data_IF_264062692933
#
_entry.id   IF_264062692933
#
_cell.length_a   1.000
_cell.length_b   1.000
_cell.length_c   1.000
_cell.angle_alpha   90.00
_cell.angle_beta   90.00
_cell.angle_gamma   90.00
#
_symmetry.space_group_name_H-M   'P 1'
#
loop_
_entity.id
_entity.type
_entity.pdbx_description
1 polymer ?
#
# COMPACT_ATOMS: atom_id res chain seq x y z
N UNK A 1 -3.17 -5.14 19.68
CA UNK A 1 -3.52 -5.13 18.23
C UNK A 1 -2.99 -3.89 17.72
N UNK A 2 -2.91 -3.44 16.30
CA UNK A 2 -3.18 -2.47 15.66
C UNK A 2 -3.79 -2.43 13.96
N UNK A 3 -4.65 -1.68 13.70
CA UNK A 3 -5.35 -1.55 12.99
C UNK A 3 -4.53 -0.40 11.68
N UNK A 4 -4.45 -0.30 10.36
CA UNK A 4 -4.16 0.78 9.94
C UNK A 4 -5.26 0.68 8.56
N UNK A 5 -5.97 1.79 8.22
CA UNK A 5 -6.82 1.67 7.13
C UNK A 5 -6.90 3.58 6.55
N UNK A 6 -7.25 3.76 5.80
CA UNK A 6 -7.76 4.76 4.80
C UNK A 6 -8.81 5.57 5.52
N UNK A 7 -8.88 6.99 5.17
CA UNK A 7 -9.75 7.69 5.65
C UNK A 7 -11.20 7.43 5.34
N UNK A 8 -11.55 6.61 4.54
CA UNK A 8 -12.84 5.76 4.64
C UNK A 8 -13.63 6.21 5.36
N UNK A 9 -14.85 6.88 5.05
CA UNK A 9 -16.15 6.80 6.24
C UNK A 9 -16.56 5.72 6.79
N UNK A 10 -16.75 4.96 6.28
CA UNK A 10 -17.08 3.80 7.69
C UNK A 10 -16.07 3.10 8.57
N UNK A 11 -14.94 3.23 7.85
CA UNK A 11 -13.76 3.03 9.30
C UNK A 11 -13.57 4.18 9.86
N UNK A 12 -14.02 5.50 9.48
CA UNK A 12 -14.28 6.44 10.59
C UNK A 12 -15.24 6.69 11.73
N UNK A 13 -16.29 5.33 11.25
CA UNK A 13 -17.72 5.69 11.83
C UNK A 13 -17.35 5.50 13.21
N UNK A 14 -18.50 5.91 14.37
CA UNK A 14 -18.49 5.85 16.14
C UNK A 14 -18.56 4.26 15.56
N UNK A 15 -19.49 3.68 15.22
CA UNK A 15 -19.42 2.15 15.47
C UNK A 15 -17.98 1.39 15.45
N UNK A 16 -17.42 1.92 14.14
CA UNK A 16 -16.25 0.95 13.93
C UNK A 16 -15.43 1.56 15.31
N UNK A 17 -15.23 2.71 15.85
CA UNK A 17 -14.54 3.41 16.60
C UNK A 17 -14.63 2.57 18.33
N UNK A 18 -16.07 2.19 18.56
CA UNK A 18 -16.04 2.00 19.75
C UNK A 18 -16.19 0.28 19.26
N UNK A 19 -16.09 -0.67 18.48
CA UNK A 19 -15.64 -1.76 17.97
C UNK A 19 -13.95 -1.93 18.16
N UNK A 20 -13.56 -1.39 18.07
CA UNK A 20 -11.96 -1.23 18.18
C UNK A 20 -11.54 -0.93 19.74
N UNK A 21 -12.22 -0.08 20.06
CA UNK A 21 -12.08 -0.16 21.82
C UNK A 21 -12.54 -1.69 22.49
N UNK A 22 -13.65 -2.17 22.00
CA UNK A 22 -14.20 -2.78 23.08
C UNK A 22 -13.04 -4.57 22.51
N UNK A 23 -12.09 -4.19 21.52
CA UNK A 23 -11.55 -5.21 20.76
C UNK A 23 -10.18 -5.26 21.38
N UNK A 24 -10.01 -3.97 21.82
CA UNK A 24 -8.31 -3.54 22.24
C UNK A 24 -7.66 -3.31 21.05
N UNK A 25 -7.65 -3.24 20.02
CA UNK A 25 -7.59 -2.15 18.93
C UNK A 25 -7.21 -1.02 18.84
N UNK A 26 -5.82 -0.62 18.52
CA UNK A 26 -5.89 0.83 18.40
C UNK A 26 -5.66 0.85 16.98
N UNK A 27 -6.36 1.80 16.54
CA UNK A 27 -6.77 2.12 14.72
C UNK A 27 -5.84 3.58 14.51
N UNK A 28 -4.92 3.44 13.80
CA UNK A 28 -4.10 4.26 12.52
C UNK A 28 -4.48 4.54 11.59
N UNK A 29 -4.21 5.78 10.90
CA UNK A 29 -4.77 6.72 9.63
C UNK A 29 -3.70 6.66 8.37
N UNK A 30 -4.19 6.62 7.41
CA UNK A 30 -3.13 6.86 6.22
C UNK A 30 -3.51 8.72 6.37
N UNK A 31 -2.08 9.25 5.33
CA UNK A 31 -2.01 11.03 5.51
C UNK A 31 -3.35 11.17 3.97
N UNK A 32 -3.81 11.96 3.82
CA UNK A 32 -4.75 11.87 2.62
C UNK A 32 -3.70 12.32 1.74
N UNK A 33 -4.43 11.44 0.51
CA UNK A 33 -3.28 11.31 -0.51
C UNK A 33 -2.10 11.13 -0.76
N UNK A 34 -1.95 9.92 0.54
CA UNK A 34 -0.06 9.40 0.18
C UNK A 34 -0.56 7.65 -0.26
N UNK A 35 -0.35 7.62 -1.19
CA UNK A 35 -0.97 5.72 -2.01
C UNK A 35 0.24 5.31 -1.44
N UNK A 36 1.64 5.67 -1.00
CA UNK A 36 2.50 5.01 -0.78
C UNK A 36 2.28 3.99 0.41
N UNK A 37 1.69 4.93 1.49
CA UNK A 37 0.95 4.39 3.15
C UNK A 37 0.22 2.94 2.87
N UNK A 38 -0.90 3.20 1.70
CA UNK A 38 -1.54 2.36 1.49
C UNK A 38 -1.68 1.02 0.40
N UNK A 39 0.17 1.37 0.06
CA UNK A 39 0.29 0.62 -1.41
C UNK A 39 0.45 -1.04 -1.51
N UNK A 40 0.52 -1.50 -0.20
CA UNK A 40 0.56 -2.84 -0.11
C UNK A 40 -1.14 -3.61 -0.21
N UNK A 41 -1.64 -2.89 0.18
CA UNK A 41 -2.98 -2.86 0.28
C UNK A 41 -3.69 -2.88 -1.19
N UNK A 42 -3.17 -1.74 -2.02
CA UNK A 42 -3.61 -1.53 -3.36
C UNK A 42 -3.13 -2.72 -3.90
N UNK A 43 -1.76 -3.07 -4.06
CA UNK A 43 -1.02 -4.11 -4.39
C UNK A 43 -1.82 -5.45 -4.20
N UNK A 44 -2.55 -5.67 -3.58
CA UNK A 44 -2.83 -6.97 -2.96
C UNK A 44 -4.23 -6.78 -3.58
N UNK A 45 -4.84 -5.66 -3.19
CA UNK A 45 -6.44 -5.65 -4.53
C UNK A 45 -5.96 -5.53 -5.86
N UNK A 46 -5.55 -5.29 -6.35
CA UNK A 46 -4.69 -5.13 -7.49
C UNK A 46 -4.39 -6.94 -7.83
N UNK A 47 -3.76 -7.54 -7.43
CA UNK A 47 -3.40 -9.14 -7.54
C UNK A 47 -4.97 -9.86 -7.75
N UNK A 48 -5.45 -9.99 -7.10
CA UNK A 48 -6.86 -10.10 -6.45
C UNK A 48 -7.95 -9.72 -7.96
N UNK A 49 -8.23 -8.83 -8.66
CA UNK A 49 -8.50 -8.08 -9.33
C UNK A 49 -8.10 -8.89 -11.16
N UNK A 50 -6.84 -8.66 -11.08
CA UNK A 50 -6.11 -9.57 -12.15
C UNK A 50 -6.59 -11.02 -12.25
N UNK A 51 -6.38 -11.59 -11.27
CA UNK A 51 -6.40 -12.88 -10.99
C UNK A 51 -8.10 -13.44 -11.57
N UNK A 52 -8.89 -12.68 -10.58
CA UNK A 52 -10.42 -13.21 -10.65
C UNK A 52 -11.03 -12.16 -11.68
N UNK A 53 -10.22 -11.97 -12.97
CA UNK A 53 -10.62 -11.28 -14.65
C UNK A 53 -10.18 -12.61 -15.24
N UNK A 54 -9.56 -13.34 -14.92
CA UNK A 54 -9.14 -14.81 -15.60
C UNK A 54 -9.84 -15.84 -15.52
N UNK A 55 -10.84 -15.77 -14.75
CA UNK A 55 -11.81 -16.81 -14.32
C UNK A 55 -13.07 -16.57 -14.19
N UNK A 56 -13.27 -15.45 -14.00
CA UNK A 56 -15.01 -14.64 -14.21
C UNK A 56 -15.41 -14.81 -15.72
N UNK A 57 -16.71 -15.52 -15.59
CA UNK A 57 -17.62 -15.38 -16.56
C UNK A 57 -17.86 -14.21 -16.94
N UNK A 58 -18.22 -14.35 -18.84
CA UNK A 58 -18.22 -12.78 -19.72
C UNK A 58 -19.33 -11.74 -19.31
N UNK A 59 -20.28 -12.08 -18.04
CA UNK A 59 -21.34 -11.32 -17.44
C UNK A 59 -20.64 -10.88 -16.28
N UNK A 60 -20.02 -11.51 -15.63
CA UNK A 60 -19.01 -11.67 -14.71
C UNK A 60 -20.00 -11.29 -13.00
N UNK A 61 -20.82 -12.40 -12.91
CA UNK A 61 -22.18 -12.67 -12.19
C UNK A 61 -21.31 -13.54 -10.91
N UNK A 62 -19.99 -14.34 -11.24
CA UNK A 62 -19.72 -15.46 -10.72
C UNK A 62 -18.67 -15.16 -9.69
N UNK A 63 -17.86 -14.44 -9.84
CA UNK A 63 -16.17 -13.84 -9.22
C UNK A 63 -16.42 -14.03 -8.22
N UNK A 64 -17.59 -14.18 -7.41
CA UNK A 64 -17.35 -14.05 -5.81
C UNK A 64 -17.30 -15.92 -5.60
N UNK A 65 -17.62 -16.86 -6.90
CA UNK A 65 -17.47 -18.19 -6.34
C UNK A 65 -16.12 -18.45 -6.52
N UNK A 66 -15.04 -18.09 -7.15
CA UNK A 66 -14.13 -18.46 -7.27
C UNK A 66 -12.99 -17.38 -6.64
N UNK A 67 -13.43 -16.65 -5.53
CA UNK A 67 -12.66 -15.99 -4.49
C UNK A 67 -11.89 -16.92 -3.64
N UNK A 68 -12.97 -17.72 -2.79
CA UNK A 68 -11.85 -18.92 -2.04
C UNK A 68 -10.68 -19.80 -2.71
N UNK A 69 -11.12 -19.90 -3.93
CA UNK A 69 -9.57 -20.75 -5.32
C UNK A 69 -8.44 -20.22 -5.12
N UNK A 70 -8.90 -18.70 -5.38
CA UNK A 70 -7.98 -17.41 -5.71
C UNK A 70 -7.13 -17.52 -4.17
N UNK A 71 -8.20 -17.31 -2.76
CA UNK A 71 -6.98 -17.32 -1.59
C UNK A 71 -6.53 -18.29 -1.42
N UNK A 72 -6.88 -19.52 -1.66
CA UNK A 72 -5.71 -20.46 -1.51
C UNK A 72 -5.07 -20.36 -2.13
N UNK A 73 -5.14 -20.45 -3.27
CA UNK A 73 -3.73 -20.03 -4.54
C UNK A 73 -2.35 -19.30 -3.78
N UNK A 74 -3.70 -18.14 -3.58
CA UNK A 74 -2.23 -16.71 -3.00
C UNK A 74 -1.39 -17.22 -1.87
N UNK A 75 -2.15 -17.81 -0.68
CA UNK A 75 -1.73 -18.02 0.81
C UNK A 75 -0.89 -19.28 0.63
N UNK A 76 -0.88 -19.83 -0.69
CA UNK A 76 0.06 -20.86 -0.81
C UNK A 76 1.60 -20.71 -1.90
N UNK A 77 0.86 -19.70 -2.37
CA UNK A 77 2.17 -19.39 -3.17
C UNK A 77 3.11 -18.44 -2.51
N UNK A 78 4.64 -18.67 -3.08
CA UNK A 78 5.49 -17.55 -2.27
C UNK A 78 5.56 -16.08 -2.67
N UNK A 79 5.82 -15.22 -2.08
CA UNK A 79 5.62 -14.30 -2.31
C UNK A 79 6.99 -13.62 -2.32
N UNK A 80 7.67 -12.76 -3.38
CA UNK A 80 8.01 -12.32 -3.90
C UNK A 80 9.53 -11.47 -2.82
N UNK A 81 8.71 -10.58 -2.07
CA UNK A 81 9.29 -10.38 -1.41
C UNK A 81 9.94 -10.97 0.24
N UNK A 82 9.07 -11.71 0.52
CA UNK A 82 9.29 -12.66 1.36
C UNK A 82 10.41 -13.59 1.20
N UNK A 83 9.94 -14.47 0.18
CA UNK A 83 10.52 -15.63 -0.43
C UNK A 83 9.77 -16.80 0.78
N UNK A 84 8.60 -16.61 1.07
CA UNK A 84 7.87 -17.39 1.89
C UNK A 84 6.42 -17.27 1.57
N UNK A 85 5.42 -18.64 1.54
CA UNK A 85 4.24 -18.06 1.54
C UNK A 85 3.62 -17.61 2.50
N UNK A 86 2.63 -16.82 2.61
CA UNK A 86 1.52 -16.42 3.60
C UNK A 86 1.14 -17.39 4.40
N UNK A 87 0.77 -18.71 4.35
CA UNK A 87 0.34 -19.75 5.25
C UNK A 87 1.58 -20.62 6.18
N UNK A 88 3.01 -20.10 5.50
CA UNK A 88 3.83 -20.15 6.46
C UNK A 88 4.35 -18.98 7.33
N UNK A 89 4.46 -18.48 7.12
CA UNK A 89 4.30 -16.98 7.52
C UNK A 89 3.13 -16.84 8.77
N UNK A 90 2.32 -17.39 9.00
CA UNK A 90 1.06 -17.65 9.82
C UNK A 90 1.33 -18.74 10.80
N UNK A 91 0.98 -19.92 10.22
CA UNK A 91 1.01 -21.25 10.49
C UNK A 91 2.37 -22.27 10.76
N UNK A 92 3.35 -21.28 10.56
CA UNK A 92 4.51 -22.12 10.44
C UNK A 92 4.67 -23.67 9.43
N UNK A 93 3.85 -23.61 8.92
CA UNK A 93 3.52 -24.91 7.72
C UNK A 93 3.33 -24.36 6.01
N UNK A 94 3.35 -24.69 5.17
CA UNK A 94 2.46 -25.36 4.11
C UNK A 94 0.89 -25.90 4.32
N UNK A 95 0.26 -25.13 3.35
CA UNK A 95 -1.15 -25.71 3.00
C UNK A 95 -0.97 -27.24 2.49
N UNK A 96 -2.31 -28.38 2.43
CA UNK A 96 -2.27 -29.27 2.22
C UNK A 96 -3.15 -29.04 0.92
N UNK A 97 -2.35 -29.11 -0.30
CA UNK A 97 -3.07 -28.72 -1.45
C UNK A 97 -3.59 -30.26 -2.23
N UNK A 98 -4.43 -29.59 -2.88
CA UNK A 98 -5.23 -31.00 -3.92
C UNK A 98 -4.05 -31.72 -4.73
N UNK A 99 -2.85 -31.41 -5.30
CA UNK A 99 -1.54 -31.91 -5.86
C UNK A 99 -1.59 -33.31 -4.21
N UNK A 100 -1.29 -32.39 -3.30
CA UNK A 100 -0.43 -33.30 -2.34
C UNK A 100 -1.32 -34.76 -1.33
N UNK A 101 -2.96 -34.52 -1.86
CA UNK A 101 -3.64 -35.82 -1.64
C UNK A 101 -3.43 -37.29 -3.40
N UNK A 102 -3.04 -36.18 -4.49
CA UNK A 102 -2.76 -37.12 -5.43
C UNK A 102 -1.16 -37.79 -5.69
N UNK A 103 -0.24 -36.99 -5.06
CA UNK A 103 1.20 -37.01 -4.85
C UNK A 103 1.60 -37.45 -3.73
N UNK A 104 0.75 -37.51 -2.58
CA UNK A 104 1.27 -37.78 -1.31
C UNK A 104 1.90 -36.71 -0.59
N UNK A 105 2.28 -36.63 0.24
CA UNK A 105 3.28 -35.81 1.37
C UNK A 105 4.17 -36.59 1.92
N UNK A 106 5.26 -36.26 2.66
CA UNK A 106 5.96 -36.74 3.62
C UNK A 106 5.21 -36.55 5.21
N UNK A 107 4.81 -37.55 5.86
CA UNK A 107 4.41 -37.33 7.16
C UNK A 107 5.43 -36.09 8.36
N UNK A 108 4.77 -35.61 8.45
CA UNK A 108 5.54 -34.60 9.54
C UNK A 108 4.49 -34.96 11.31
N UNK A 109 4.58 -35.80 11.52
CA UNK A 109 4.06 -36.28 12.61
C UNK A 109 4.68 -36.23 13.67
N UNK A 110 4.73 -35.50 15.04
CA UNK A 110 5.51 -35.40 16.04
C UNK A 110 5.21 -36.57 16.95
N UNK A 111 6.44 -37.14 17.12
CA UNK A 111 6.27 -38.08 18.35
C UNK A 111 5.46 -37.66 19.82
N UNK A 112 5.53 -35.73 19.86
CA UNK A 112 4.51 -35.56 21.10
C UNK A 112 3.88 -34.69 20.97
N UNK A 113 2.93 -33.61 21.51
CA UNK A 113 2.26 -32.60 21.82
C UNK A 113 3.20 -31.69 21.53
N UNK A 114 4.19 -31.42 23.16
CA UNK A 114 5.46 -30.92 23.51
C UNK A 114 6.37 -31.00 22.47
N UNK A 115 6.90 -31.43 22.00
CA UNK A 115 7.53 -31.56 20.43
C UNK A 115 7.08 -30.93 19.45
N UNK A 116 6.29 -31.43 19.45
CA UNK A 116 5.48 -29.89 18.04
C UNK A 116 5.32 -28.68 18.51
N UNK A 117 4.71 -28.57 19.66
CA UNK A 117 4.87 -27.23 20.33
C UNK A 117 6.47 -26.68 20.15
N UNK A 118 7.41 -27.15 20.66
CA UNK A 118 8.42 -26.81 20.38
C UNK A 118 9.21 -26.58 19.04
N UNK A 119 8.83 -27.00 18.23
CA UNK A 119 9.35 -27.17 16.86
C UNK A 119 8.74 -26.15 15.85
N UNK A 120 7.12 -26.16 16.21
CA UNK A 120 6.37 -25.15 15.75
C UNK A 120 6.80 -23.28 16.22
N UNK A 121 7.63 -23.47 17.34
CA UNK A 121 7.94 -21.80 18.13
C UNK A 121 9.32 -21.77 17.25
N UNK A 122 10.11 -22.64 17.05
CA UNK A 122 11.31 -22.85 16.24
C UNK A 122 11.56 -22.02 14.27
N UNK A 123 10.06 -22.96 14.43
CA UNK A 123 9.81 -22.62 12.96
C UNK A 123 9.48 -21.76 12.97
N UNK A 124 8.73 -21.03 13.59
CA UNK A 124 7.88 -19.64 13.43
C UNK A 124 9.08 -18.45 13.58
N UNK A 125 9.95 -18.79 14.65
CA UNK A 125 11.24 -17.57 14.76
C UNK A 125 11.94 -17.86 13.92
N UNK A 126 12.39 -18.79 13.03
CA UNK A 126 13.27 -19.25 11.84
C UNK A 126 12.50 -18.09 10.72
N UNK A 127 11.53 -18.26 10.29
CA UNK A 127 10.65 -17.85 9.18
C UNK A 127 10.37 -16.68 9.48
N UNK A 128 10.10 -15.95 10.33
CA UNK A 128 10.06 -14.15 10.80
C UNK A 128 11.33 -13.91 10.39
N UNK A 129 12.51 -14.62 10.94
CA UNK A 129 13.67 -14.17 10.98
C UNK A 129 14.17 -13.95 9.38
N UNK A 130 13.87 -14.82 8.84
CA UNK A 130 14.36 -14.90 7.55
C UNK A 130 13.69 -14.35 5.98
N UNK A 131 12.37 -13.84 7.00
CA UNK A 131 11.49 -12.78 6.05
C UNK A 131 11.53 -11.59 6.48
N UNK A 132 12.04 -10.77 7.57
CA UNK A 132 12.08 -9.31 8.40
C UNK A 132 13.96 -9.31 7.35
N UNK A 133 14.94 -10.13 7.39
CA UNK A 133 16.57 -10.04 6.68
C UNK A 133 15.88 -9.54 4.91
N UNK A 134 15.10 -11.10 4.45
CA UNK A 134 14.57 -10.22 2.88
C UNK A 134 13.72 -8.56 2.39
N UNK A 135 12.61 -8.72 3.55
CA UNK A 135 12.21 -7.74 3.71
C UNK A 135 13.19 -6.24 3.93
N UNK A 136 14.21 -6.80 4.75
CA UNK A 136 15.46 -5.45 4.48
C UNK A 136 16.01 -5.25 3.04
N UNK A 137 16.58 -5.98 3.09
CA UNK A 137 17.00 -6.08 1.86
C UNK A 137 16.09 -5.80 0.30
N UNK A 138 15.44 -6.20 0.39
CA UNK A 138 14.14 -5.49 -0.88
C UNK A 138 13.62 -4.53 -0.67
N UNK A 139 13.83 -3.60 0.69
CA UNK A 139 13.42 -2.40 0.73
C UNK A 139 14.69 -1.66 0.77
N UNK A 140 15.79 -1.93 1.10
CA UNK A 140 17.28 -1.25 0.52
C UNK A 140 17.11 -0.95 -0.94
N UNK A 141 17.03 -2.07 -1.22
CA UNK A 141 17.26 -2.19 -3.42
C UNK A 141 16.34 -1.11 -3.63
N UNK A 142 14.90 -0.89 -3.08
CA UNK A 142 13.62 -0.37 -3.56
C UNK A 142 14.55 1.09 -3.09
N UNK A 143 14.85 1.14 -1.76
CA UNK A 143 15.56 3.08 -1.61
C UNK A 143 16.50 3.18 -2.58
N UNK A 144 17.31 2.18 -2.80
CA UNK A 144 18.61 2.71 -4.08
C UNK A 144 18.24 3.16 -4.94
N UNK A 145 16.97 2.32 -5.46
CA UNK A 145 16.41 2.45 -7.08
C UNK A 145 15.51 4.08 -6.77
N UNK A 146 15.05 4.00 -5.66
CA UNK A 146 13.72 5.62 -5.30
C UNK A 146 15.23 6.94 -5.89
N UNK A 147 15.83 6.76 -4.33
CA UNK A 147 17.09 7.80 -4.42
C UNK A 147 17.57 8.15 -5.59
N UNK A 148 18.12 7.30 -6.88
CA UNK A 148 18.69 7.25 -8.19
C UNK A 148 17.79 8.05 -9.38
N UNK A 149 16.63 8.02 -8.87
CA UNK A 149 15.74 8.90 -9.50
C UNK A 149 14.87 9.69 -9.18
N UNK A 150 14.92 10.25 -7.68
CA UNK A 150 14.66 11.36 -7.43
C UNK A 150 15.14 12.90 -7.82
N UNK A 151 14.58 13.46 -7.92
CA UNK A 151 15.27 14.88 -8.93
C UNK A 151 15.46 15.45 -7.49
N UNK A 152 16.40 16.47 -6.70
CA UNK A 152 16.80 17.18 -6.18
C UNK A 152 15.89 18.33 -5.87
N UNK A 153 14.66 18.87 -6.06
CA UNK A 153 14.19 20.06 -5.97
C UNK A 153 13.68 20.47 -5.22
N UNK A 154 14.63 21.17 -4.35
CA UNK A 154 14.18 21.67 -3.13
C UNK A 154 13.41 23.64 -3.16
N UNK A 155 12.12 23.82 -2.98
CA UNK A 155 11.88 24.94 -2.30
C UNK A 155 11.92 25.71 -1.36
N UNK A 156 12.20 26.88 -1.37
CA UNK A 156 11.95 27.74 -0.69
C UNK A 156 10.83 28.45 0.21
N UNK A 157 10.47 28.83 1.13
CA UNK A 157 9.51 29.94 1.44
C UNK A 157 9.31 30.63 0.31
N UNK A 158 7.80 31.20 0.08
CA UNK A 158 7.96 32.30 -1.08
C UNK A 158 7.66 31.90 -1.88
N UNK A 159 8.32 30.36 -2.50
CA UNK A 159 8.68 29.95 -4.05
C UNK A 159 6.81 29.86 -4.92
N UNK A 160 6.99 30.52 -5.69
CA UNK A 160 5.98 29.86 -6.99
C UNK A 160 5.90 28.27 -6.85
N UNK A 161 5.31 27.90 -7.13
CA UNK A 161 4.88 26.10 -7.36
C UNK A 161 3.39 25.78 -7.79
N UNK A 162 4.07 24.95 -9.07
CA UNK A 162 2.44 24.35 -9.27
C UNK A 162 2.66 22.81 -8.49
N UNK A 163 0.76 22.85 -8.37
CA UNK A 163 0.63 21.43 -7.42
C UNK A 163 -0.40 20.76 -8.20
N UNK A 164 0.15 19.27 -8.33
CA UNK A 164 -0.72 18.08 -8.80
C UNK A 164 -1.83 17.54 -7.91
N UNK A 165 -2.94 17.72 -8.71
CA UNK A 165 -4.45 17.62 -8.26
C UNK A 165 -5.05 17.45 -8.96
N UNK A 166 -5.38 15.48 -9.27
CA UNK A 166 -5.73 14.97 -9.98
C UNK A 166 -7.37 14.56 -9.79
N UNK A 167 -7.98 15.72 -10.16
CA UNK A 167 -9.67 15.90 -9.49
C UNK A 167 -10.24 15.06 -10.80
N UNK A 168 -11.10 14.02 -10.86
CA UNK A 168 -11.76 13.30 -11.77
C UNK A 168 -12.96 14.12 -11.54
N UNK A 169 -13.38 14.86 -12.89
CA UNK A 169 -14.58 15.62 -12.92
C UNK A 169 -15.43 14.31 -13.83
N UNK A 170 -16.84 13.85 -13.28
CA UNK A 170 -17.87 13.12 -14.24
C UNK A 170 -17.93 13.80 -15.50
N UNK A 171 -17.76 13.26 -17.06
CA UNK A 171 -18.43 13.89 -17.92
C UNK A 171 -17.36 13.92 -18.71
N UNK A 172 -15.59 13.96 -18.13
CA UNK A 172 -14.71 14.25 -18.79
C UNK A 172 -13.70 13.27 -19.07
N UNK A 173 -12.72 13.28 -19.74
CA UNK A 173 -11.81 12.17 -20.05
C UNK A 173 -10.97 12.38 -18.94
N UNK A 174 -10.53 11.34 -17.74
CA UNK A 174 -9.15 11.65 -16.95
C UNK A 174 -8.04 12.09 -18.14
N UNK A 175 -7.90 11.28 -19.05
CA UNK A 175 -6.71 11.46 -19.40
C UNK A 175 -6.47 12.72 -20.15
N UNK A 176 -7.22 13.74 -20.61
CA UNK A 176 -7.46 14.99 -21.02
C UNK A 176 -7.34 15.95 -19.73
N UNK A 177 -7.49 15.77 -18.73
CA UNK A 177 -7.70 16.93 -17.40
C UNK A 177 -5.83 17.32 -17.33
N UNK A 178 -6.15 18.58 -17.01
CA UNK A 178 -4.84 19.64 -16.37
C UNK A 178 -4.76 19.04 -15.49
N UNK A 179 -4.10 18.07 -14.69
CA UNK A 179 -3.79 17.75 -13.09
C UNK A 179 -3.07 18.71 -12.49
N UNK A 180 -2.35 19.98 -13.20
CA UNK A 180 -1.31 20.71 -12.46
C UNK A 180 -1.93 22.18 -12.29
N UNK A 181 -2.58 22.65 -10.93
CA UNK A 181 -2.80 23.43 -10.49
C UNK A 181 -1.82 24.47 -10.13
N UNK A 182 -2.21 26.18 -9.87
CA UNK A 182 -0.95 26.65 -9.81
C UNK A 182 -2.04 28.56 -10.79
N UNK A 183 -0.97 29.25 -9.96
CA UNK A 183 -0.24 29.27 -8.76
C UNK A 183 -0.39 29.18 -7.49
N UNK A 184 0.53 28.45 -7.10
CA UNK A 184 0.54 28.57 -5.49
C UNK A 184 2.08 28.68 -4.18
N UNK A 185 2.03 29.62 -3.62
CA UNK A 185 2.94 29.97 -3.01
C UNK A 185 3.38 28.97 -1.89
N UNK A 186 4.43 28.45 -1.70
CA UNK A 186 5.38 27.85 -0.53
C UNK A 186 5.14 28.71 1.06
N UNK A 187 4.02 28.62 2.07
CA UNK A 187 4.37 28.93 3.09
C UNK A 187 4.96 28.55 4.18
N UNK A 188 5.39 27.44 4.32
CA UNK A 188 6.43 26.68 5.52
C UNK A 188 6.59 25.42 4.81
N UNK A 189 8.29 25.19 5.13
CA UNK A 189 8.60 23.63 4.62
C UNK A 189 8.51 23.11 5.93
N UNK A 190 7.86 21.67 6.00
CA UNK A 190 7.44 20.97 7.42
C UNK A 190 8.42 20.36 7.39
N UNK A 191 8.90 19.27 6.72
CA UNK A 191 10.47 18.62 6.22
C UNK A 191 11.01 18.64 5.00
N UNK A 192 12.50 18.13 4.31
CA UNK A 192 12.59 17.50 3.44
C UNK A 192 11.57 17.23 1.88
N UNK A 193 10.51 17.05 2.40
CA UNK A 193 9.35 15.83 1.17
C UNK A 193 8.58 16.34 1.23
N UNK A 194 7.66 17.56 2.39
CA UNK A 194 6.69 17.60 2.51
C UNK A 194 7.00 19.33 2.73
N UNK A 195 5.38 19.95 2.11
CA UNK A 195 5.60 21.80 2.20
C UNK A 195 4.01 21.79 2.37
N UNK A 196 3.91 23.05 2.93
CA UNK A 196 2.58 23.90 3.47
C UNK A 196 2.50 24.69 2.12
N UNK A 197 1.50 24.93 1.49
CA UNK A 197 1.52 25.54 0.38
C UNK A 197 0.12 25.88 0.32
N UNK A 198 -0.14 27.60 -0.60
CA UNK A 198 -1.19 28.06 -0.30
C UNK A 198 -1.43 29.04 -1.78
N UNK A 199 -2.90 28.97 -2.14
CA UNK A 199 -3.25 29.46 -3.45
C UNK A 199 -3.25 31.38 -3.20
N UNK A 200 -3.53 31.48 -2.45
CA UNK A 200 -3.92 32.92 -1.83
C UNK A 200 -4.35 33.50 -0.16
N UNK A 201 -3.93 34.29 0.32
CA UNK A 201 -4.34 35.01 1.77
C UNK A 201 -5.25 34.17 2.35
N UNK A 202 -6.35 34.30 1.43
CA UNK A 202 -7.80 33.84 2.37
C UNK A 202 -8.34 32.03 1.38
N UNK A 203 -7.34 31.26 1.05
CA UNK A 203 -7.01 29.97 0.70
C UNK A 203 -6.90 29.46 2.09
N UNK A 204 -7.70 28.30 2.33
CA UNK A 204 -7.46 27.13 2.87
C UNK A 204 -5.81 26.48 2.29
N UNK A 205 -4.54 26.45 3.82
CA UNK A 205 -3.45 26.07 3.19
C UNK A 205 -3.58 24.44 3.32
N UNK A 206 -2.67 23.72 2.01
CA UNK A 206 -2.22 22.56 2.05
C UNK A 206 -1.18 21.95 2.18
N UNK A 207 -1.46 20.75 2.99
CA UNK A 207 0.20 19.91 3.10
C UNK A 207 0.38 18.90 2.22
N UNK A 208 1.50 19.47 1.35
CA UNK A 208 1.90 18.21 0.01
C UNK A 208 2.71 17.79 0.20
N UNK A 209 3.29 16.78 -0.53
CA UNK A 209 4.59 15.85 -0.60
C UNK A 209 4.92 16.75 -1.82
N UNK A 210 6.69 16.60 -2.16
CA UNK A 210 7.48 17.12 -2.81
C UNK A 210 7.14 17.03 -4.52
N UNK A 211 6.52 15.63 -4.62
CA UNK A 211 6.78 14.97 -5.61
C UNK A 211 5.40 15.37 -6.52
N UNK A 212 4.88 16.18 -5.84
CA UNK A 212 3.25 17.20 -6.36
C UNK A 212 3.29 18.37 -6.76
N UNK A 213 4.48 19.25 -6.39
CA UNK A 213 4.74 20.29 -6.78
C UNK A 213 6.02 20.09 -7.76
N UNK A 214 5.78 21.31 -8.55
CA UNK A 214 6.64 21.13 -9.91
C UNK A 214 6.92 23.12 -9.89
N UNK A 215 8.32 23.55 -10.35
CA UNK A 215 8.51 24.91 -10.36
C UNK A 215 7.70 25.82 -11.23
N UNK A 216 7.20 26.73 -10.38
CA UNK A 216 6.89 27.50 -11.45
C UNK A 216 7.35 28.91 -12.21
N UNK A 217 7.30 28.67 -13.29
CA UNK A 217 8.18 29.22 -13.81
C UNK A 217 7.21 30.65 -14.40
N UNK A 218 6.97 31.88 -14.39
CA UNK A 218 6.68 32.71 -14.96
C UNK A 218 7.31 32.85 -16.50
N UNK A 219 6.07 32.59 -17.73
CA UNK A 219 6.32 33.35 -18.41
C UNK A 219 5.94 34.88 -19.36
N UNK A 220 7.34 35.40 -19.03
CA UNK A 220 7.22 36.99 -19.59
C UNK A 220 6.83 37.10 -21.05
N UNK A 221 5.38 36.95 -21.32
CA UNK A 221 4.79 37.75 -22.20
C UNK A 221 5.01 39.43 -22.45
N UNK A 222 6.11 39.66 -22.11
CA UNK A 222 6.81 40.99 -22.32
C UNK A 222 7.22 41.21 -23.51
N UNK A 223 7.12 41.04 -24.45
CA UNK A 223 7.20 41.34 -26.16
C UNK A 223 6.20 40.88 -27.03
N UNK A 224 5.07 41.85 -27.10
CA UNK A 224 4.65 42.28 -28.49
C UNK A 224 3.64 43.19 -28.33
#
# INVERSE_FOLDING_TARGET
>A
MILHSDQGTNFNSALFTELCKLLGILKTRTTALHPESDGMFERFNRTILNHLALFVSRNQTDWDTHLPLFLLAYRSAEHEVTGLTPAEMLFGRTLRLPCDIVFGRPSETPSSPNEYMKNLETRLESVHAFARERIKLASERMKTRYDSRATDHHFKEGDLVWMYNPKRRRGLSPKLQQNWEGSYTVVKKLNNVVYRVQRSPNAKPKVIHINRLAPYRATDHSSM
#
